data_IF_507147663598
#
_entry.id   IF_507147663598
#
_cell.length_a   1.000
_cell.length_b   1.000
_cell.length_c   1.000
_cell.angle_alpha   90.00
_cell.angle_beta   90.00
_cell.angle_gamma   90.00
#
_symmetry.space_group_name_H-M   'P 1'
#
loop_
_entity.id
_entity.type
_entity.pdbx_description
1 polymer ?
#
# COMPACT_ATOMS: atom_id res chain seq x y z
N UNK A 1 -76.11 -9.06 -28.69
CA UNK A 1 -75.85 -9.36 -26.93
C UNK A 1 -74.96 -7.72 -26.69
N UNK A 2 -76.03 -6.90 -26.16
CA UNK A 2 -75.46 -5.34 -25.73
C UNK A 2 -74.98 -5.72 -24.21
N UNK A 3 -73.74 -5.22 -24.26
CA UNK A 3 -72.72 -5.01 -23.05
C UNK A 3 -73.12 -3.91 -22.06
N UNK A 4 -73.39 -4.35 -21.05
CA UNK A 4 -74.19 -3.45 -20.17
C UNK A 4 -73.34 -2.12 -19.53
N UNK A 5 -74.13 -0.80 -19.26
CA UNK A 5 -73.14 0.15 -19.03
C UNK A 5 -71.83 0.04 -17.66
N UNK A 6 -72.72 -0.83 -16.82
CA UNK A 6 -71.25 -1.58 -15.59
C UNK A 6 -70.37 -2.17 -16.03
N UNK A 7 -70.72 -3.12 -17.01
CA UNK A 7 -69.24 -4.04 -17.34
C UNK A 7 -68.25 -3.17 -18.09
N UNK A 8 -68.63 -1.94 -19.20
CA UNK A 8 -67.87 -0.94 -19.42
C UNK A 8 -67.31 0.05 -18.28
N UNK A 9 -67.81 0.67 -17.49
CA UNK A 9 -67.13 1.33 -16.27
C UNK A 9 -66.46 0.55 -15.82
N UNK A 10 -66.69 -0.86 -15.44
CA UNK A 10 -65.57 -1.71 -14.65
C UNK A 10 -64.75 -1.73 -15.13
N UNK A 11 -64.25 -2.15 -16.40
CA UNK A 11 -63.27 -2.19 -17.87
C UNK A 11 -62.29 -1.07 -17.70
N UNK A 12 -62.75 0.20 -17.44
CA UNK A 12 -62.51 1.27 -17.69
C UNK A 12 -61.65 1.29 -16.62
N UNK A 13 -62.47 1.55 -15.18
CA UNK A 13 -61.91 1.58 -14.05
C UNK A 13 -60.40 0.58 -13.52
N UNK A 14 -60.74 -0.51 -14.27
CA UNK A 14 -59.61 -1.41 -14.17
C UNK A 14 -58.48 -1.23 -14.62
N UNK A 15 -58.77 -0.63 -16.49
CA UNK A 15 -57.70 -0.20 -17.23
C UNK A 15 -56.62 1.17 -16.38
N UNK A 16 -57.57 2.11 -16.02
CA UNK A 16 -57.05 2.90 -15.14
C UNK A 16 -55.98 3.10 -14.07
N UNK A 17 -56.33 1.89 -13.15
CA UNK A 17 -55.66 1.52 -12.39
C UNK A 17 -54.60 0.57 -12.54
N UNK A 18 -54.76 -0.08 -13.78
CA UNK A 18 -53.11 -0.73 -14.63
C UNK A 18 -52.17 0.49 -14.81
N UNK A 19 -52.97 1.34 -15.70
CA UNK A 19 -52.20 2.36 -16.43
C UNK A 19 -51.13 3.14 -15.17
N UNK A 20 -51.72 3.53 -14.05
CA UNK A 20 -51.33 4.02 -13.07
C UNK A 20 -50.24 3.59 -12.13
N UNK A 21 -50.62 1.86 -12.19
CA UNK A 21 -49.12 1.25 -11.61
C UNK A 21 -48.11 1.12 -12.72
N UNK A 22 -48.41 0.90 -13.99
CA UNK A 22 -47.46 0.72 -15.36
C UNK A 22 -46.51 2.01 -14.82
N UNK A 23 -46.77 3.21 -15.08
CA UNK A 23 -46.73 4.56 -14.70
C UNK A 23 -46.02 4.62 -13.14
N UNK A 24 -46.38 4.34 -12.53
CA UNK A 24 -45.63 4.25 -11.11
C UNK A 24 -44.77 3.61 -10.99
N UNK A 25 -44.23 2.01 -12.19
CA UNK A 25 -42.95 1.33 -11.91
C UNK A 25 -42.50 1.92 -12.82
N UNK A 26 -42.89 2.43 -14.13
CA UNK A 26 -41.51 3.19 -14.78
C UNK A 26 -41.01 4.25 -14.38
N UNK A 27 -42.08 4.58 -13.33
CA UNK A 27 -40.87 6.07 -12.48
C UNK A 27 -39.48 5.59 -11.51
N UNK A 28 -40.42 4.27 -10.76
CA UNK A 28 -39.86 3.75 -9.96
C UNK A 28 -38.37 3.43 -10.27
N UNK A 29 -38.11 2.51 -11.96
CA UNK A 29 -37.55 1.91 -12.58
C UNK A 29 -36.03 3.67 -12.67
N UNK A 30 -36.74 4.18 -13.35
CA UNK A 30 -35.67 5.37 -13.52
C UNK A 30 -35.19 6.00 -12.35
N UNK A 31 -35.77 6.30 -11.27
CA UNK A 31 -35.32 6.59 -10.34
C UNK A 31 -34.22 5.36 -9.64
N UNK A 32 -34.45 4.20 -9.26
CA UNK A 32 -33.52 2.93 -9.63
C UNK A 32 -32.42 3.36 -9.95
N UNK A 33 -32.40 3.54 -11.32
CA UNK A 33 -31.08 3.77 -12.29
C UNK A 33 -30.40 5.20 -12.22
N UNK A 34 -30.77 6.24 -11.62
CA UNK A 34 -30.53 7.27 -11.07
C UNK A 34 -29.58 6.73 -10.06
N UNK A 35 -30.37 6.31 -9.16
CA UNK A 35 -29.88 5.85 -7.89
C UNK A 35 -28.14 4.82 -8.41
N UNK A 36 -28.20 4.02 -8.82
CA UNK A 36 -27.08 3.19 -9.64
C UNK A 36 -26.66 3.45 -10.54
N UNK A 37 -26.70 4.58 -10.90
CA UNK A 37 -25.62 5.58 -11.77
C UNK A 37 -24.78 6.16 -10.94
N UNK A 38 -25.52 6.84 -10.02
CA UNK A 38 -24.69 7.70 -8.38
C UNK A 38 -24.22 6.98 -7.86
N UNK A 39 -24.36 5.60 -7.59
CA UNK A 39 -23.47 4.53 -6.52
C UNK A 39 -22.49 4.59 -7.52
N UNK A 40 -22.37 3.71 -9.06
CA UNK A 40 -21.21 3.88 -9.70
C UNK A 40 -19.92 4.86 -9.97
N UNK A 41 -20.81 5.88 -10.00
CA UNK A 41 -19.56 7.15 -10.06
C UNK A 41 -18.68 7.07 -8.74
N UNK A 42 -20.23 6.62 -7.51
CA UNK A 42 -19.27 7.27 -6.27
C UNK A 42 -17.97 6.05 -5.86
N UNK A 43 -18.39 4.63 -6.78
CA UNK A 43 -17.42 3.86 -6.17
C UNK A 43 -15.96 4.29 -7.21
N UNK A 44 -16.42 4.26 -8.74
CA UNK A 44 -15.29 4.58 -9.21
C UNK A 44 -14.07 6.08 -8.61
N UNK A 45 -15.24 6.89 -8.41
CA UNK A 45 -14.19 8.07 -7.52
C UNK A 45 -13.35 7.33 -6.20
N UNK A 46 -13.94 6.97 -5.39
CA UNK A 46 -13.11 5.95 -4.74
C UNK A 46 -12.41 4.86 -4.98
N UNK A 47 -12.29 4.07 -6.25
CA UNK A 47 -11.30 3.30 -6.47
C UNK A 47 -9.83 4.26 -6.77
N UNK A 48 -10.19 5.59 -7.71
CA UNK A 48 -9.56 6.48 -8.26
C UNK A 48 -8.63 6.50 -6.95
N UNK A 49 -9.45 6.98 -5.65
CA UNK A 49 -8.38 7.46 -4.46
C UNK A 49 -7.96 6.41 -4.03
N UNK A 50 -8.29 5.38 -3.88
CA UNK A 50 -7.05 4.10 -3.64
C UNK A 50 -6.46 4.20 -4.07
N UNK A 51 -6.44 4.21 -5.43
CA UNK A 51 -5.19 3.94 -6.40
C UNK A 51 -3.90 5.20 -6.47
N UNK A 52 -4.38 6.26 -5.93
CA UNK A 52 -3.94 7.08 -5.43
C UNK A 52 -3.14 7.19 -4.35
N UNK A 53 -3.35 6.33 -3.33
CA UNK A 53 -3.03 6.02 -2.49
C UNK A 53 -1.72 5.48 -2.39
N UNK A 54 -2.24 4.40 -2.97
CA UNK A 54 -1.06 3.15 -3.52
C UNK A 54 0.25 3.74 -4.09
N UNK A 55 -0.07 4.78 -4.84
CA UNK A 55 0.86 4.88 -5.79
C UNK A 55 1.77 5.84 -5.17
N UNK A 56 1.20 6.64 -3.75
CA UNK A 56 2.06 7.05 -2.80
C UNK A 56 3.09 6.06 -2.27
N UNK A 57 1.96 4.92 -1.76
CA UNK A 57 2.62 4.19 -0.59
C UNK A 57 3.92 3.74 -1.69
N UNK A 58 3.85 3.07 -2.85
CA UNK A 58 5.08 2.58 -3.71
C UNK A 58 6.49 4.01 -3.87
N UNK A 59 5.59 5.32 -3.90
CA UNK A 59 7.17 6.30 -3.88
C UNK A 59 7.63 6.45 -2.26
N UNK A 60 6.91 5.80 -1.59
CA UNK A 60 7.36 6.07 -0.20
C UNK A 60 8.02 4.97 0.46
N UNK A 61 8.12 3.77 -0.46
CA UNK A 61 8.60 2.32 -0.50
C UNK A 61 9.99 2.81 -1.06
N UNK A 62 10.11 2.97 -2.52
CA UNK A 62 11.60 3.30 -3.07
C UNK A 62 12.14 4.78 -2.23
N UNK A 63 11.44 5.13 -2.37
CA UNK A 63 12.64 6.34 -0.60
C UNK A 63 13.42 5.75 0.64
N UNK A 64 12.32 4.48 0.99
CA UNK A 64 12.77 3.61 1.86
C UNK A 64 14.08 2.88 1.02
N UNK A 65 13.90 2.38 -0.03
CA UNK A 65 14.83 1.22 -0.61
C UNK A 65 16.50 2.43 -1.06
N UNK A 66 16.16 3.65 -1.45
CA UNK A 66 17.22 4.65 -1.57
C UNK A 66 18.15 4.72 -0.05
N UNK A 67 17.55 4.65 1.15
CA UNK A 67 18.04 5.37 2.28
C UNK A 67 18.66 4.26 2.68
N UNK A 68 17.83 2.79 2.64
CA UNK A 68 18.44 1.38 2.77
C UNK A 68 20.02 1.22 2.20
N UNK A 69 19.85 1.93 0.88
CA UNK A 69 20.96 1.57 -0.10
C UNK A 69 22.16 2.76 0.51
N UNK A 70 21.64 3.49 1.37
CA UNK A 70 22.91 4.59 1.61
C UNK A 70 23.76 4.16 2.83
N UNK A 71 22.68 3.52 3.46
CA UNK A 71 23.12 2.87 4.91
C UNK A 71 23.90 1.56 4.40
N UNK A 72 23.71 1.03 3.70
CA UNK A 72 24.68 -0.52 3.12
C UNK A 72 26.16 0.30 3.27
N UNK A 73 25.95 1.34 1.92
CA UNK A 73 27.18 1.99 1.66
C UNK A 73 27.79 2.87 2.98
N UNK A 74 27.08 3.27 3.56
CA UNK A 74 27.86 3.93 4.83
C UNK A 74 28.56 2.48 5.84
N UNK A 75 28.12 1.68 5.90
CA UNK A 75 28.34 0.16 6.91
C UNK A 75 29.57 -0.21 5.90
N UNK A 76 29.85 -0.40 4.42
CA UNK A 76 30.36 -0.66 3.98
C UNK A 76 31.88 0.15 4.35
N UNK A 77 31.75 1.19 4.03
CA UNK A 77 32.79 2.22 4.45
C UNK A 77 33.18 1.92 6.01
N UNK A 78 32.28 1.92 6.93
CA UNK A 78 32.71 2.06 8.72
C UNK A 78 33.69 0.49 7.79
N UNK A 79 33.00 -0.57 7.79
CA UNK A 79 33.94 -1.92 7.71
C UNK A 79 35.43 -1.87 7.39
N UNK A 80 35.33 -0.97 6.36
CA UNK A 80 36.68 -0.42 5.38
C UNK A 80 38.14 -0.10 6.57
N UNK A 81 37.60 1.01 7.13
CA UNK A 81 37.70 1.98 8.11
C UNK A 81 38.34 0.45 9.31
N UNK A 82 37.35 -0.27 9.82
CA UNK A 82 37.80 -1.00 10.86
C UNK A 82 38.86 -2.00 10.23
N UNK A 83 38.77 -1.97 9.57
CA UNK A 83 40.32 -2.76 8.83
C UNK A 83 41.45 -2.46 8.37
N UNK A 84 41.61 -0.84 8.14
CA UNK A 84 42.58 -0.31 8.53
C UNK A 84 42.93 0.23 10.03
N UNK A 85 42.19 0.37 10.75
CA UNK A 85 42.88 0.33 12.41
C UNK A 85 43.17 -1.08 12.64
N UNK A 86 42.82 -2.13 12.22
CA UNK A 86 43.43 -3.29 12.50
C UNK A 86 44.37 -3.46 11.92
N UNK A 87 44.61 -3.42 10.93
CA UNK A 87 46.35 -3.57 9.99
C UNK A 87 47.10 -2.31 10.99
N UNK A 88 46.58 -0.85 11.26
CA UNK A 88 47.37 -0.35 11.76
C UNK A 88 47.86 -0.87 13.35
N UNK A 89 47.11 -1.44 13.99
CA UNK A 89 46.96 -2.02 15.59
C UNK A 89 48.12 -3.09 15.17
N UNK A 90 47.79 -3.44 14.55
CA UNK A 90 48.91 -4.61 14.32
C UNK A 90 49.99 -4.58 14.11
N UNK A 91 50.71 -3.48 13.10
CA UNK A 91 51.38 -2.77 12.77
C UNK A 91 52.62 -2.60 14.18
N UNK A 92 51.59 -2.08 15.24
CA UNK A 92 52.04 -1.19 16.36
C UNK A 92 52.51 -2.59 17.03
N UNK A 93 51.42 -3.46 17.10
CA UNK A 93 51.66 -4.54 17.99
C UNK A 93 53.15 -5.21 17.90
N UNK A 94 53.58 -5.37 16.26
CA UNK A 94 54.92 -5.68 15.78
C UNK A 94 56.08 -4.74 16.11
N UNK A 95 55.86 -3.39 16.22
CA UNK A 95 56.84 -2.65 16.75
C UNK A 95 57.19 -2.78 18.25
N UNK A 96 56.00 -2.69 19.19
CA UNK A 96 56.18 -2.88 20.53
C UNK A 96 57.14 -3.96 20.39
N UNK A 97 56.80 -5.35 20.21
CA UNK A 97 57.41 -6.47 20.30
C UNK A 97 59.08 -6.58 20.08
N UNK A 98 59.48 -5.80 18.77
CA UNK A 98 60.27 -5.14 18.51
C UNK A 98 61.71 -4.67 19.15
N UNK A 99 61.05 -3.72 20.05
CA UNK A 99 61.05 -2.65 21.28
C UNK A 99 61.77 -3.45 22.67
N UNK A 100 60.30 -4.10 23.03
CA UNK A 100 60.32 -5.46 24.27
C UNK A 100 61.80 -6.35 24.20
N UNK A 101 61.86 -6.95 22.90
CA UNK A 101 62.47 -7.87 23.07
C UNK A 101 62.58 -9.38 23.68
N UNK A 102 63.59 -10.19 23.38
CA UNK A 102 62.98 -11.61 23.96
C UNK A 102 62.72 -11.56 25.62
N UNK A 103 62.30 -12.28 26.62
CA UNK A 103 62.09 -12.06 27.88
C UNK A 103 63.19 -12.66 28.60
N UNK A 104 63.92 -12.36 29.13
CA UNK A 104 65.61 -12.45 30.00
C UNK A 104 65.56 -13.84 29.96
N UNK A 105 66.39 -14.97 29.89
CA UNK A 105 66.34 -16.57 30.73
C UNK A 105 67.22 -15.92 31.49
N UNK A 106 66.15 -16.41 33.13
CA UNK A 106 66.42 -16.64 34.51
C UNK A 106 66.98 -17.65 34.40
N UNK A 107 68.50 -17.84 34.50
CA UNK A 107 69.00 -19.11 34.56
C UNK A 107 68.86 -19.19 36.01
N UNK A 108 68.18 -20.84 36.45
CA UNK A 108 68.10 -20.77 37.98
C UNK A 108 69.28 -21.10 38.29
N UNK A 109 69.85 -20.36 39.39
CA UNK A 109 71.39 -20.85 39.72
C UNK A 109 71.17 -21.86 41.18
N UNK A 110 71.66 -22.95 40.59
CA UNK A 110 71.42 -23.90 41.99
C UNK A 110 71.99 -24.25 43.39
#
# INVERSE_FOLDING_TARGET
MYVSVEVITMLATAATLLVAIISGFGWMINRMDARFAAQDVKYEARFDRIDARFERIDARFERIDERFERIDEHFERIDARFREVQLEITEVKIAVARLEGPTPRLLSAR
#
